data_IF_746324041792
#
_entry.id   IF_746324041792
#
_cell.length_a   1.000
_cell.length_b   1.000
_cell.length_c   1.000
_cell.angle_alpha   90.00
_cell.angle_beta   90.00
_cell.angle_gamma   90.00
#
_symmetry.space_group_name_H-M   'P 1'
#
loop_
_entity.id
_entity.type
_entity.pdbx_description
1 polymer ?
#
# COMPACT_ATOMS: atom_id res chain seq x y z
N UNK A 1 -13.48 0.64 15.12
CA UNK A 1 -12.25 -0.52 14.77
C UNK A 1 -11.38 -0.07 14.03
N UNK A 2 -9.81 -0.38 14.14
CA UNK A 2 -8.82 -0.22 14.17
C UNK A 2 -8.69 -1.09 12.47
N UNK A 3 -8.37 -0.88 11.31
CA UNK A 3 -8.20 -1.51 9.86
C UNK A 3 -7.19 -1.25 9.35
N UNK A 4 -6.20 -2.15 8.65
CA UNK A 4 -5.49 -1.97 7.24
C UNK A 4 -6.02 -2.81 6.35
N UNK A 5 -5.28 -1.25 5.20
CA UNK A 5 -5.99 -2.03 3.72
C UNK A 5 -5.04 -2.03 2.70
N UNK A 6 -5.15 -3.10 1.91
CA UNK A 6 -3.89 -3.44 1.68
C UNK A 6 -4.45 -3.41 -0.08
N UNK A 7 -4.20 -2.24 -0.73
CA UNK A 7 -4.90 -2.08 -2.32
C UNK A 7 -3.98 -3.40 -3.42
N UNK A 8 -4.67 -3.85 -3.80
CA UNK A 8 -4.93 -3.85 -5.23
C UNK A 8 -3.37 -5.15 -5.37
N UNK A 9 -3.16 -6.47 -4.01
CA UNK A 9 -2.14 -7.19 -4.49
C UNK A 9 -2.42 -8.44 -5.23
N UNK A 10 -2.58 -7.87 -6.25
CA UNK A 10 -2.65 -8.97 -8.05
C UNK A 10 -1.49 -9.10 -8.40
N UNK A 11 -1.68 -10.51 -9.14
CA UNK A 11 -0.28 -10.89 -9.69
C UNK A 11 0.32 -10.09 -10.40
N UNK A 12 -0.33 -9.06 -10.81
CA UNK A 12 0.17 -7.79 -12.06
C UNK A 12 1.21 -7.00 -11.91
N UNK A 13 0.69 -6.44 -10.41
CA UNK A 13 1.61 -5.96 -9.67
C UNK A 13 2.93 -5.77 -9.05
N UNK A 14 2.13 -6.86 -8.48
CA UNK A 14 3.74 -7.82 -7.28
C UNK A 14 4.47 -7.98 -8.26
N UNK A 15 4.10 -8.95 -9.45
CA UNK A 15 4.85 -9.40 -10.02
C UNK A 15 6.09 -8.30 -11.18
N UNK A 16 5.26 -7.37 -11.49
CA UNK A 16 5.77 -5.64 -12.16
C UNK A 16 7.18 -5.29 -10.90
N UNK A 17 6.91 -5.22 -9.71
CA UNK A 17 7.12 -5.19 -8.62
C UNK A 17 8.94 -6.19 -8.15
N UNK A 18 8.46 -7.11 -8.10
CA UNK A 18 9.60 -8.36 -8.20
C UNK A 18 10.57 -8.26 -9.18
N UNK A 19 10.03 -7.63 -10.66
CA UNK A 19 10.72 -8.08 -11.38
C UNK A 19 11.85 -6.53 -11.39
N UNK A 20 11.27 -5.80 -11.18
CA UNK A 20 11.65 -3.92 -11.27
C UNK A 20 12.83 -4.15 -10.30
N UNK A 21 12.21 -4.52 -9.21
CA UNK A 21 13.18 -4.63 -8.05
C UNK A 21 14.40 -6.27 -7.84
N UNK A 22 14.03 -7.12 -8.65
CA UNK A 22 14.61 -8.29 -7.89
C UNK A 22 15.81 -8.56 -9.25
N UNK A 23 16.30 -7.68 -10.49
CA UNK A 23 16.93 -8.31 -11.14
C UNK A 23 18.68 -8.23 -11.15
N UNK A 24 18.68 -7.76 -10.12
CA UNK A 24 20.36 -7.10 -9.49
C UNK A 24 20.28 -8.36 -7.90
N UNK A 25 18.82 -9.21 -8.15
CA UNK A 25 19.10 -9.82 -6.73
C UNK A 25 20.26 -10.93 -6.92
N UNK A 26 21.14 -11.49 -6.00
CA UNK A 26 22.11 -12.13 -5.31
C UNK A 26 21.66 -13.66 -6.30
N UNK A 27 21.52 -14.49 -6.75
CA UNK A 27 20.48 -15.42 -7.07
C UNK A 27 19.58 -15.36 -7.84
N UNK A 28 18.97 -14.20 -8.79
CA UNK A 28 18.03 -13.43 -9.49
C UNK A 28 16.46 -13.39 -8.52
N UNK A 29 15.85 -13.23 -9.51
CA UNK A 29 14.53 -12.74 -9.63
C UNK A 29 13.53 -13.19 -8.43
N UNK A 30 13.81 -14.97 -8.86
CA UNK A 30 12.68 -15.43 -7.76
C UNK A 30 13.34 -16.08 -6.21
N UNK A 31 14.61 -15.29 -5.75
CA UNK A 31 15.25 -15.43 -4.83
C UNK A 31 14.41 -14.16 -4.16
N UNK A 32 14.73 -13.09 -4.75
CA UNK A 32 13.79 -11.59 -4.24
C UNK A 32 12.37 -12.13 -4.45
N UNK A 33 11.58 -12.61 -5.06
CA UNK A 33 10.20 -12.99 -4.82
C UNK A 33 9.92 -13.35 -3.22
N UNK A 34 11.04 -14.25 -2.62
CA UNK A 34 10.61 -15.11 -1.69
C UNK A 34 11.14 -14.28 -0.55
N UNK A 35 12.19 -13.61 -0.72
CA UNK A 35 12.53 -12.31 0.17
C UNK A 35 11.67 -10.97 0.42
N UNK A 36 10.65 -10.80 -0.85
CA UNK A 36 9.51 -9.65 -1.16
C UNK A 36 8.36 -10.54 -0.54
N UNK A 37 8.37 -11.66 -0.52
CA UNK A 37 7.49 -12.43 0.03
C UNK A 37 7.28 -12.23 1.66
N UNK A 38 7.99 -13.01 2.23
CA UNK A 38 8.68 -13.37 3.37
C UNK A 38 8.79 -11.71 4.61
N UNK A 39 9.26 -11.11 3.47
CA UNK A 39 9.33 -9.57 4.36
C UNK A 39 7.60 -9.16 4.89
N UNK A 40 7.23 -8.94 2.92
CA UNK A 40 5.95 -7.72 2.81
C UNK A 40 5.13 -8.58 4.17
N UNK A 41 4.86 -9.81 4.49
CA UNK A 41 4.05 -10.45 4.89
C UNK A 41 4.64 -10.27 6.47
N UNK A 42 5.26 -10.33 6.97
CA UNK A 42 6.02 -10.31 8.36
C UNK A 42 5.89 -8.28 8.68
N UNK A 43 5.76 -7.73 7.69
CA UNK A 43 5.52 -6.07 7.94
C UNK A 43 4.42 -6.08 8.29
N UNK A 44 3.35 -6.74 7.54
CA UNK A 44 1.96 -6.91 8.34
C UNK A 44 1.30 -7.49 9.55
N UNK A 45 2.27 -8.35 9.31
CA UNK A 45 1.95 -9.46 10.87
C UNK A 45 2.39 -8.03 11.95
N UNK A 46 3.75 -7.56 12.11
CA UNK A 46 3.87 -6.93 12.67
C UNK A 46 3.39 -5.38 13.24
N UNK A 47 3.35 -5.33 11.98
CA UNK A 47 2.81 -3.20 12.30
C UNK A 47 1.25 -3.61 12.40
N UNK A 48 0.19 -4.54 11.72
CA UNK A 48 -0.87 -4.53 11.97
C UNK A 48 -1.18 -5.27 12.66
N UNK A 49 -1.12 -6.56 12.21
CA UNK A 49 -2.55 -7.63 12.73
C UNK A 49 -1.79 -8.20 14.25
N UNK A 50 -0.22 -7.81 15.06
CA UNK A 50 0.08 -7.97 16.35
C UNK A 50 -0.77 -6.71 17.24
N UNK A 51 -1.00 -5.56 16.64
CA UNK A 51 -1.49 -4.26 16.53
C UNK A 51 -3.03 -3.75 16.74
N UNK A 52 -3.59 -5.29 16.36
CA UNK A 52 -4.99 -5.14 16.82
C UNK A 52 -5.92 -4.91 15.51
N UNK A 53 -5.13 -4.72 14.25
CA UNK A 53 -5.87 -4.03 13.25
C UNK A 53 -6.57 -6.03 12.67
N UNK A 54 -7.70 -5.38 11.91
CA UNK A 54 -8.06 -5.64 10.98
C UNK A 54 -7.70 -5.91 9.51
N UNK A 55 -7.22 -6.97 8.88
CA UNK A 55 -6.79 -7.05 7.45
C UNK A 55 -7.37 -6.99 6.75
N UNK A 56 -7.51 -6.19 5.47
CA UNK A 56 -8.88 -6.10 4.32
C UNK A 56 -7.47 -6.00 2.84
N UNK A 57 -8.12 -7.42 2.78
CA UNK A 57 -7.09 -7.12 0.84
C UNK A 57 -7.96 -6.69 -0.17
N UNK A 58 -7.44 -5.40 -0.80
CA UNK A 58 -9.05 -4.95 -2.00
C UNK A 58 -7.87 -5.85 -3.23
N UNK A 59 -9.20 -6.29 -4.14
CA UNK A 59 -8.59 -6.65 -5.43
C UNK A 59 -9.50 -6.19 -6.24
N UNK A 60 -9.07 -6.26 -7.77
CA UNK A 60 -10.39 -6.16 -8.62
C UNK A 60 -11.56 -7.64 -8.57
N UNK A 61 -12.92 -6.86 -9.02
CA UNK A 61 -13.52 -8.14 -9.36
C UNK A 61 -13.13 -9.35 -10.05
N UNK A 62 -13.51 -10.77 -9.44
CA UNK A 62 -13.16 -11.65 -10.38
C UNK A 62 -11.31 -12.09 -10.10
N UNK A 63 -10.86 -11.00 -9.33
CA UNK A 63 -9.66 -11.14 -9.51
C UNK A 63 -9.14 -11.84 -8.47
N UNK A 64 -7.41 -12.55 -8.68
CA UNK A 64 -7.09 -13.78 -7.96
C UNK A 64 -5.97 -12.14 -7.21
N UNK A 65 -6.24 -12.52 -5.82
CA UNK A 65 -4.99 -12.70 -5.19
C UNK A 65 -3.80 -13.03 -5.63
N UNK A 66 -2.47 -12.08 -5.27
CA UNK A 66 -0.92 -13.23 -5.31
C UNK A 66 -0.90 -13.52 -4.12
N UNK A 67 -0.19 -14.90 -5.12
CA UNK A 67 0.69 -15.57 -3.74
C UNK A 67 1.99 -15.36 -3.06
N UNK A 68 1.78 -14.19 -3.25
CA UNK A 68 3.36 -13.64 -2.36
C UNK A 68 2.22 -13.03 -0.96
N UNK A 69 1.30 -13.03 -0.86
CA UNK A 69 0.41 -12.05 0.14
C UNK A 69 -0.15 -13.46 0.86
N UNK A 70 0.24 -13.72 2.23
CA UNK A 70 -0.27 -15.31 3.01
C UNK A 70 -1.70 -14.26 4.04
N UNK A 71 -2.67 -14.91 3.11
CA UNK A 71 -3.91 -14.32 3.59
C UNK A 71 -4.00 -15.51 5.17
N UNK A 72 -4.54 -14.80 6.11
CA UNK A 72 -5.06 -15.69 7.38
C UNK A 72 -6.22 -15.99 7.66
N UNK A 73 -7.26 -16.84 8.13
CA UNK A 73 -8.39 -16.97 8.35
C UNK A 73 -9.20 -15.80 9.00
N UNK A 74 -8.31 -15.05 9.51
CA UNK A 74 -9.62 -13.78 10.01
C UNK A 74 -9.18 -12.65 8.79
N UNK A 75 -8.28 -12.79 8.17
CA UNK A 75 -7.94 -11.79 7.03
C UNK A 75 -9.39 -11.86 5.89
N UNK A 76 -9.49 -10.38 5.43
CA UNK A 76 -10.83 -10.57 4.62
C UNK A 76 -10.19 -9.91 2.98
N UNK A 77 -10.61 -10.54 1.81
CA UNK A 77 -10.39 -10.20 0.51
C UNK A 77 -11.93 -9.77 0.26
N UNK A 78 -11.76 -8.42 -0.45
CA UNK A 78 -12.81 -7.83 -0.66
C UNK A 78 -12.64 -6.80 -2.01
N UNK A 79 -14.52 -7.23 -2.60
CA UNK A 79 -13.75 -7.02 -4.08
C UNK A 79 -14.23 -5.33 -4.38
N UNK A 80 -13.37 -4.50 -5.43
CA UNK A 80 -13.08 -2.83 -5.71
C UNK A 80 -14.53 -2.13 -6.18
N UNK A 81 -15.60 -3.06 -6.63
CA UNK A 81 -16.41 -2.96 -7.44
C UNK A 81 -16.72 -2.73 -8.88
N UNK A 82 -15.17 -3.36 -9.46
CA UNK A 82 -14.65 -2.99 -10.90
C UNK A 82 -13.98 -3.89 -11.54
N UNK A 83 -13.88 -4.32 -12.16
CA UNK A 83 -12.96 -5.24 -12.81
C UNK A 83 -11.07 -4.57 -13.39
N UNK A 84 -10.22 -5.52 -13.35
CA UNK A 84 -8.80 -5.18 -13.86
C UNK A 84 -9.29 -4.53 -15.42
N UNK A 85 -9.77 -4.83 -16.08
CA UNK A 85 -9.91 -4.53 -17.43
C UNK A 85 -10.90 -3.31 -17.81
N UNK A 86 -11.81 -3.05 -17.18
CA UNK A 86 -12.18 -1.46 -17.11
C UNK A 86 -11.59 -0.58 -16.72
N UNK A 87 -10.36 -0.92 -15.62
CA UNK A 87 -9.62 0.09 -14.92
C UNK A 87 -8.48 0.18 -15.24
N UNK A 88 -8.14 -0.85 -16.58
CA UNK A 88 -7.07 -0.60 -17.07
C UNK A 88 -7.22 -0.01 -18.85
N UNK A 89 -8.02 0.39 -18.73
CA UNK A 89 -9.03 0.67 -20.56
C UNK A 89 -9.12 2.37 -20.38
N UNK A 90 -8.33 2.50 -21.09
CA UNK A 90 -8.55 4.36 -21.48
C UNK A 90 -10.01 4.16 -22.34
N UNK A 91 -10.70 5.48 -21.45
CA UNK A 91 -12.06 5.96 -22.15
C UNK A 91 -11.64 6.91 -23.55
N UNK A 92 -12.83 7.24 -24.24
CA UNK A 92 -12.44 7.87 -25.34
C UNK A 92 -12.13 9.29 -25.14
N UNK A 93 -12.08 10.27 -23.69
CA UNK A 93 -11.88 11.00 -23.26
C UNK A 93 -10.29 10.89 -23.12
N UNK A 94 -9.51 9.63 -23.01
CA UNK A 94 -8.12 9.33 -22.49
C UNK A 94 -7.97 9.43 -21.26
N UNK A 95 -9.03 9.37 -20.23
CA UNK A 95 -9.23 8.86 -18.79
C UNK A 95 -9.44 7.42 -18.49
N UNK A 96 -8.57 7.00 -17.07
CA UNK A 96 -8.71 5.72 -16.63
C UNK A 96 -10.39 6.19 -16.05
N UNK A 97 -11.09 4.76 -16.01
CA UNK A 97 -12.17 4.42 -15.12
C UNK A 97 -11.48 4.18 -13.82
N UNK A 98 -12.16 4.67 -12.06
CA UNK A 98 -11.30 4.22 -10.78
C UNK A 98 -12.52 3.69 -10.29
N UNK A 99 -12.49 2.49 -9.30
CA UNK A 99 -12.92 1.96 -8.16
C UNK A 99 -13.68 3.11 -7.55
N UNK A 100 -14.86 2.69 -7.04
CA UNK A 100 -15.27 4.12 -5.88
C UNK A 100 -14.67 3.89 -4.55
N UNK A 101 -14.63 4.77 -3.81
CA UNK A 101 -13.77 4.29 -2.63
C UNK A 101 -14.28 4.32 -1.32
N UNK A 102 -15.69 4.59 -1.64
CA UNK A 102 -17.05 4.91 -1.19
C UNK A 102 -17.35 3.41 -0.98
N UNK A 103 -17.74 2.44 -1.90
CA UNK A 103 -18.01 1.17 -2.22
C UNK A 103 -17.05 0.29 -1.70
N UNK A 104 -16.04 0.80 -1.34
CA UNK A 104 -14.34 -0.05 -0.92
C UNK A 104 -14.83 0.20 1.07
N UNK A 105 -15.05 1.71 0.99
CA UNK A 105 -14.82 1.58 2.49
C UNK A 105 -15.88 0.95 2.92
N UNK A 106 -17.58 0.92 2.38
CA UNK A 106 -18.49 0.88 3.33
C UNK A 106 -18.60 -0.70 3.81
N UNK A 107 -17.62 -1.71 2.73
CA UNK A 107 -17.54 -3.04 3.12
C UNK A 107 -16.86 -3.21 4.45
N UNK A 108 -16.24 -2.63 4.87
CA UNK A 108 -15.96 -2.44 6.20
C UNK A 108 -16.72 -1.68 7.62
N UNK A 109 -17.17 -2.31 8.60
CA UNK A 109 -18.12 -1.48 9.17
C UNK A 109 -17.06 -1.18 10.49
N UNK A 110 -17.62 0.19 10.54
CA UNK A 110 -17.45 0.58 12.18
C UNK A 110 -15.83 1.16 12.26
N UNK A 111 -15.09 1.69 11.01
CA UNK A 111 -13.79 2.03 10.85
C UNK A 111 -14.13 3.11 11.75
N UNK A 112 -12.70 3.34 12.93
CA UNK A 112 -12.14 4.86 13.72
C UNK A 112 -11.19 5.12 12.82
N UNK A 113 -10.01 3.74 12.64
CA UNK A 113 -8.62 3.71 12.59
C UNK A 113 -8.79 3.39 11.08
N UNK A 114 -8.03 3.81 10.30
CA UNK A 114 -7.73 3.26 9.20
C UNK A 114 -6.00 3.35 8.38
N UNK A 115 -5.81 2.07 8.02
CA UNK A 115 -3.63 2.50 7.69
C UNK A 115 -4.01 1.96 6.12
N UNK A 116 -3.36 2.52 5.43
CA UNK A 116 -3.87 2.23 3.39
C UNK A 116 -2.35 2.02 3.10
N UNK A 117 -2.05 0.54 2.42
CA UNK A 117 -1.07 0.25 1.51
C UNK A 117 -1.32 -0.28 0.20
N UNK A 118 -0.41 -0.57 -0.59
CA UNK A 118 -0.21 -1.34 -1.59
C UNK A 118 -0.57 -0.54 -3.09
N UNK A 119 -1.19 -0.25 -3.97
CA UNK A 119 -1.04 0.26 -5.31
C UNK A 119 -2.34 0.96 -6.19
N UNK A 120 -1.48 1.74 -6.74
CA UNK A 120 -0.80 2.73 -6.55
C UNK A 120 -0.84 3.72 -5.75
N UNK A 121 0.47 3.88 -5.08
CA UNK A 121 0.44 5.53 -3.94
C UNK A 121 -0.43 6.50 -4.10
N UNK A 122 0.18 7.11 -5.19
CA UNK A 122 0.08 8.23 -5.90
C UNK A 122 -1.64 8.84 -6.39
N UNK A 123 -2.11 7.23 -6.66
CA UNK A 123 -3.74 7.30 -7.54
C UNK A 123 -4.22 6.34 -6.45
N UNK A 124 -4.68 5.37 -6.70
CA UNK A 124 -5.91 4.49 -6.53
C UNK A 124 -5.90 4.69 -4.48
N UNK A 125 -4.54 4.49 -3.82
CA UNK A 125 -3.77 4.57 -2.41
C UNK A 125 -4.67 6.02 -2.02
N UNK A 126 -4.15 6.99 -2.94
CA UNK A 126 -4.11 7.98 -1.93
C UNK A 126 -5.91 8.70 -2.18
N UNK A 127 -6.38 8.33 -3.35
CA UNK A 127 -8.02 8.82 -3.58
C UNK A 127 -8.62 7.98 -2.57
N UNK A 128 -8.61 6.50 -1.99
CA UNK A 128 -8.99 6.16 -1.00
C UNK A 128 -8.91 6.88 0.26
N UNK A 129 -7.41 7.02 0.30
CA UNK A 129 -7.17 7.67 1.76
C UNK A 129 -7.81 9.05 2.34
N UNK A 130 -7.46 9.52 0.75
CA UNK A 130 -8.67 11.27 0.48
C UNK A 130 -9.75 10.84 1.57
N UNK A 131 -10.90 10.20 0.33
CA UNK A 131 -11.93 9.90 0.57
C UNK A 131 -12.37 9.32 1.97
N UNK A 132 -11.51 8.42 2.90
CA UNK A 132 -11.10 8.11 4.13
C UNK A 132 -11.41 9.32 5.21
N UNK A 133 -9.95 10.31 5.29
CA UNK A 133 -10.20 11.33 5.92
C UNK A 133 -11.21 12.81 5.94
N UNK A 134 -11.95 12.51 4.40
CA UNK A 134 -13.31 13.08 4.20
C UNK A 134 -14.32 13.00 5.07
N UNK A 135 -14.74 11.16 5.19
CA UNK A 135 -15.75 10.61 6.35
C UNK A 135 -15.24 10.43 7.53
N UNK A 136 -13.88 11.35 8.20
CA UNK A 136 -13.28 12.16 9.09
C UNK A 136 -12.93 10.66 10.24
N UNK A 137 -12.17 10.00 9.36
CA UNK A 137 -11.51 8.65 9.74
C UNK A 137 -9.95 9.31 10.10
N UNK A 138 -9.50 8.19 11.12
CA UNK A 138 -8.44 8.53 11.83
C UNK A 138 -7.21 7.42 10.33
N UNK A 139 -6.94 8.16 9.27
CA UNK A 139 -6.27 7.53 8.21
C UNK A 139 -4.94 8.31 7.82
N UNK A 140 -3.96 6.91 7.82
CA UNK A 140 -3.09 7.12 7.37
C UNK A 140 -1.89 6.29 6.34
N UNK A 141 -1.91 6.72 5.12
CA UNK A 141 -1.00 5.81 4.25
C UNK A 141 0.27 5.41 4.84
N UNK A 142 0.53 3.70 4.61
CA UNK A 142 1.57 3.08 4.88
C UNK A 142 2.78 3.28 3.68
N UNK A 143 3.30 4.48 3.19
CA UNK A 143 4.24 4.72 2.38
C UNK A 143 5.04 3.21 2.32
N UNK A 144 5.75 2.78 3.20
CA UNK A 144 7.01 1.34 3.38
C UNK A 144 6.00 0.24 2.64
N UNK A 145 4.57 0.26 2.81
CA UNK A 145 4.13 -0.78 2.28
C UNK A 145 3.08 -0.92 0.69
N UNK A 146 3.75 0.46 0.22
CA UNK A 146 3.18 0.26 -1.44
C UNK A 146 4.24 0.18 -2.20
N UNK A 147 4.34 0.86 -3.83
CA UNK A 147 5.15 0.50 -4.39
C UNK A 147 6.36 0.85 -3.68
N UNK A 148 6.43 1.60 -3.03
CA UNK A 148 7.99 2.29 -2.39
C UNK A 148 8.41 0.71 -1.73
N UNK A 149 7.92 -0.33 -1.26
CA UNK A 149 8.24 -1.17 -0.68
C UNK A 149 9.75 -1.85 -1.60
N UNK A 150 9.83 -2.00 -2.64
CA UNK A 150 10.70 -3.10 -3.36
C UNK A 150 11.66 -1.98 -3.21
N UNK A 151 11.70 -0.92 -3.38
CA UNK A 151 12.99 -0.28 -3.10
C UNK A 151 13.21 -0.27 -1.39
N UNK A 152 12.59 0.12 -0.40
CA UNK A 152 12.69 -0.04 0.96
C UNK A 152 13.64 -0.90 1.57
N UNK A 153 13.54 -2.13 0.84
CA UNK A 153 14.25 -3.56 1.22
C UNK A 153 15.63 -3.63 0.88
N UNK A 154 15.83 -2.63 0.02
CA UNK A 154 17.18 -2.23 -0.03
C UNK A 154 17.77 -1.11 0.49
N UNK A 155 17.04 -0.49 1.16
CA UNK A 155 17.84 0.67 2.15
C UNK A 155 18.39 0.25 3.51
N UNK A 156 19.38 0.79 3.92
CA UNK A 156 20.55 -0.31 4.90
C UNK A 156 19.74 -0.22 6.37
N UNK A 157 18.80 0.88 6.45
CA UNK A 157 17.95 1.36 8.09
C UNK A 157 16.64 0.91 7.55
N UNK A 158 16.48 -0.34 7.16
CA UNK A 158 15.12 -0.66 6.84
C UNK A 158 14.31 -1.74 8.15
N UNK A 159 13.97 -1.49 8.68
CA UNK A 159 13.04 -2.87 9.94
C UNK A 159 11.98 -3.02 9.74
N UNK A 160 11.30 -4.14 9.78
CA UNK A 160 9.85 -4.50 9.62
C UNK A 160 9.08 -4.53 10.58
N UNK A 161 9.21 -3.46 11.99
CA UNK A 161 8.89 -3.49 13.23
C UNK A 161 8.82 -1.99 13.09
N UNK A 162 9.84 -1.02 12.76
CA UNK A 162 9.46 0.46 12.77
C UNK A 162 9.15 0.90 11.64
N UNK A 163 7.75 1.57 11.66
CA UNK A 163 7.39 2.80 10.17
C UNK A 163 7.32 4.29 10.87
N UNK A 164 7.81 4.95 10.08
CA UNK A 164 7.92 4.83 9.05
C UNK A 164 9.32 4.74 9.05
N UNK A 165 9.75 3.78 8.03
CA UNK A 165 11.50 3.10 8.03
C UNK A 165 12.61 4.22 6.92
N UNK A 166 11.71 4.68 6.62
CA UNK A 166 12.45 5.75 5.44
C UNK A 166 12.83 7.36 6.06
N UNK A 167 14.17 7.48 6.40
CA UNK A 167 14.19 9.26 6.37
C UNK A 167 13.98 10.13 5.14
N UNK A 168 13.19 11.53 4.96
CA UNK A 168 13.23 11.83 3.73
C UNK A 168 14.33 13.30 4.00
N UNK A 169 14.81 13.50 5.34
CA UNK A 169 16.00 14.37 5.38
C UNK A 169 16.63 13.68 4.35
N UNK A 170 17.43 12.84 4.34
CA UNK A 170 18.25 11.98 3.38
C UNK A 170 18.06 12.38 1.93
N UNK A 171 16.73 12.72 1.35
CA UNK A 171 16.48 12.93 0.07
C UNK A 171 17.32 14.32 -0.71
N UNK A 172 18.50 15.02 0.66
CA UNK A 172 18.95 16.63 0.20
C UNK A 172 17.67 16.93 0.05
N UNK A 173 17.83 18.32 0.61
CA UNK A 173 16.94 19.52 0.77
C UNK A 173 15.82 20.21 0.39
N UNK A 174 16.39 20.01 -1.52
CA UNK A 174 15.33 20.10 -2.50
C UNK A 174 13.87 19.24 -2.74
N UNK A 175 14.40 17.66 -2.28
CA UNK A 175 13.62 16.87 -2.60
C UNK A 175 13.12 16.76 -1.24
N UNK A 176 13.63 16.89 -0.34
CA UNK A 176 12.98 17.06 1.02
C UNK A 176 11.89 17.92 1.09
N UNK A 177 12.26 19.40 0.16
CA UNK A 177 11.39 20.60 0.48
C UNK A 177 9.66 19.90 -0.36
N UNK A 178 10.27 19.11 -1.59
CA UNK A 178 9.18 18.45 -2.80
C UNK A 178 8.44 17.34 -1.65
N UNK A 179 9.36 16.76 -1.30
CA UNK A 179 8.21 15.99 0.07
C UNK A 179 7.06 16.41 1.33
N UNK A 180 7.67 17.47 1.69
CA UNK A 180 6.99 18.11 2.45
C UNK A 180 5.78 19.12 1.66
N UNK A 181 5.73 19.23 0.58
CA UNK A 181 5.14 20.42 0.00
C UNK A 181 3.53 19.06 -0.40
N UNK A 182 4.23 18.34 -0.36
CA UNK A 182 2.94 17.15 -1.20
C UNK A 182 2.34 16.77 0.19
N UNK A 183 3.08 17.07 1.39
CA UNK A 183 2.02 16.61 2.58
C UNK A 183 1.75 17.43 3.32
N UNK A 184 1.43 18.96 2.60
CA UNK A 184 0.17 19.67 3.17
C UNK A 184 -0.86 19.57 2.63
N UNK A 185 -0.89 19.21 1.49
CA UNK A 185 -2.21 18.99 1.16
C UNK A 185 -2.87 17.92 1.50
N UNK A 186 -2.11 16.95 1.43
CA UNK A 186 -2.66 15.30 2.05
C UNK A 186 -2.17 15.01 3.46
N UNK A 187 -3.06 15.65 4.62
CA UNK A 187 -2.55 15.02 6.01
C UNK A 187 -2.73 13.36 6.37
N UNK A 188 -3.00 12.92 5.30
CA UNK A 188 -3.18 11.27 5.21
C UNK A 188 -1.40 10.53 4.64
N UNK A 189 -0.85 11.45 4.74
CA UNK A 189 0.66 10.97 3.45
C UNK A 189 1.19 11.52 5.13
N UNK A 190 0.92 12.32 6.16
CA UNK A 190 1.68 12.58 7.36
C UNK A 190 1.69 11.32 8.37
N UNK A 191 3.15 11.02 7.99
CA UNK A 191 3.64 9.88 9.29
C UNK A 191 5.00 10.80 10.35
N UNK A 192 4.52 10.03 11.18
CA UNK A 192 5.82 10.74 12.36
C UNK A 192 6.78 10.20 11.75
N UNK A 193 7.69 11.14 10.93
CA UNK A 193 8.84 10.47 10.91
C UNK A 193 9.91 10.68 11.83
N UNK A 194 10.54 9.66 12.49
CA UNK A 194 11.65 9.48 13.55
C UNK A 194 12.63 10.78 13.76
N UNK A 195 12.69 11.47 14.88
CA UNK A 195 13.94 12.37 15.09
C UNK A 195 15.38 11.42 14.97
N UNK A 196 15.89 11.42 13.78
CA UNK A 196 16.93 10.69 13.62
C UNK A 196 18.29 11.40 14.04
#
# INVERSE_FOLDING_TARGET
MKEFVFLYPIPEYIDHEVKNHGWFEKGGTEVYREKYKGTLNECINLQYRKKGFGINYVIFDGHAISDTVDVQPPDRIIEAGMDFETHTTKQSNGEFLYPDPDHILNQISEIKTVRIAGFHLWDCVERLARRAHERGLDVLVDEDLTELFGGMLKQPGFTIDKFPSFDPRTLGDSLYQSFITARREGPWLWQDYPEF
#
